data_IF_583766634490
#
_entry.id   IF_583766634490
#
_cell.length_a   1.000
_cell.length_b   1.000
_cell.length_c   1.000
_cell.angle_alpha   90.00
_cell.angle_beta   90.00
_cell.angle_gamma   90.00
#
_symmetry.space_group_name_H-M   'P 1'
#
loop_
_entity.id
_entity.type
_entity.pdbx_description
1 polymer ?
#
# COMPACT_ATOMS: atom_id res chain seq x y z
N UNK A 1 -19.76 -27.46 -14.01
CA UNK A 1 -21.36 -26.25 -14.20
C UNK A 1 -21.84 -26.70 -15.29
N UNK A 2 -22.84 -27.16 -15.34
CA UNK A 2 -23.87 -26.99 -16.96
C UNK A 2 -24.17 -26.08 -17.64
N UNK A 3 -23.82 -26.22 -18.85
CA UNK A 3 -23.74 -25.19 -19.96
C UNK A 3 -25.07 -24.77 -20.36
N UNK A 4 -26.54 -24.80 -19.87
CA UNK A 4 -27.66 -24.58 -19.65
C UNK A 4 -28.01 -23.55 -18.31
N UNK A 5 -27.61 -23.49 -17.71
CA UNK A 5 -27.42 -22.62 -16.74
C UNK A 5 -26.42 -21.83 -16.31
N UNK A 6 -25.23 -21.22 -17.89
CA UNK A 6 -24.46 -20.35 -17.97
C UNK A 6 -25.43 -19.47 -18.54
N UNK A 7 -26.12 -19.49 -20.07
CA UNK A 7 -27.02 -18.61 -20.51
C UNK A 7 -27.77 -17.97 -20.04
N UNK A 8 -28.57 -18.43 -18.89
CA UNK A 8 -29.65 -17.55 -17.98
C UNK A 8 -29.03 -16.81 -16.97
N UNK A 9 -27.58 -17.15 -16.44
CA UNK A 9 -27.24 -16.52 -15.21
C UNK A 9 -26.16 -14.71 -15.84
N UNK A 10 -26.46 -14.59 -17.56
CA UNK A 10 -25.53 -13.22 -17.95
C UNK A 10 -26.89 -12.39 -18.34
N UNK A 11 -28.52 -12.80 -18.74
CA UNK A 11 -28.75 -12.10 -19.28
C UNK A 11 -29.26 -11.05 -18.25
N UNK A 12 -29.07 -9.31 -19.24
CA UNK A 12 -29.16 -8.11 -18.15
C UNK A 12 -30.33 -7.62 -18.20
N UNK A 13 -31.52 -8.20 -18.49
CA UNK A 13 -32.97 -7.73 -18.42
C UNK A 13 -33.26 -8.76 -16.96
N UNK A 14 -32.61 -9.62 -16.30
CA UNK A 14 -33.39 -9.80 -15.24
C UNK A 14 -32.38 -10.57 -14.16
N UNK A 15 -31.05 -10.29 -14.58
CA UNK A 15 -29.67 -11.04 -13.41
C UNK A 15 -28.96 -9.88 -13.23
N UNK A 16 -28.56 -9.16 -12.00
CA UNK A 16 -27.26 -8.69 -12.13
C UNK A 16 -26.07 -9.57 -11.22
N UNK A 17 -25.10 -9.95 -12.17
CA UNK A 17 -23.88 -10.60 -11.31
C UNK A 17 -23.49 -10.11 -10.67
N UNK A 18 -22.84 -9.92 -9.13
CA UNK A 18 -22.29 -9.34 -8.75
C UNK A 18 -21.13 -10.02 -8.38
N UNK A 19 -20.07 -10.21 -8.96
CA UNK A 19 -18.65 -10.66 -8.36
C UNK A 19 -18.32 -10.26 -6.95
N UNK A 20 -18.48 -11.03 -6.31
CA UNK A 20 -17.97 -10.97 -4.76
C UNK A 20 -16.83 -11.14 -4.99
N UNK A 21 -16.00 -10.60 -5.48
CA UNK A 21 -14.70 -10.10 -4.77
C UNK A 21 -14.26 -10.41 -3.36
N UNK A 22 -13.98 -11.57 -3.41
CA UNK A 22 -13.30 -11.82 -1.56
C UNK A 22 -12.09 -10.55 -1.46
N UNK A 23 -12.63 -9.38 -1.16
CA UNK A 23 -11.76 -8.22 -0.70
C UNK A 23 -11.63 -8.92 0.74
N UNK A 24 -10.67 -9.10 1.30
CA UNK A 24 -10.14 -9.69 2.43
C UNK A 24 -10.78 -8.61 3.64
N UNK A 25 -11.12 -8.43 4.53
CA UNK A 25 -10.90 -7.44 5.45
C UNK A 25 -10.17 -6.21 5.67
N UNK A 26 -8.84 -7.43 5.25
CA UNK A 26 -7.84 -6.23 5.48
C UNK A 26 -7.23 -5.23 4.32
N UNK A 27 -8.28 -5.34 3.17
CA UNK A 27 -7.87 -4.46 2.83
C UNK A 27 -8.71 -3.13 2.44
N UNK A 28 -9.69 -3.04 3.20
CA UNK A 28 -10.23 -1.70 3.79
C UNK A 28 -9.54 -1.28 4.90
N UNK A 29 -8.26 -2.06 5.33
CA UNK A 29 -7.20 -0.65 6.27
C UNK A 29 -6.11 -0.68 5.39
N UNK A 30 -5.94 -0.71 4.12
CA UNK A 30 -4.72 -0.51 3.91
C UNK A 30 -4.09 0.94 3.67
N UNK A 31 -3.33 1.40 4.32
CA UNK A 31 -3.23 2.72 5.20
C UNK A 31 -3.08 3.89 4.36
N UNK A 32 -3.00 3.53 2.80
CA UNK A 32 -3.57 4.89 1.79
C UNK A 32 -4.32 5.64 1.82
N UNK A 33 -5.31 5.01 2.99
CA UNK A 33 -6.53 6.15 3.25
C UNK A 33 -6.47 6.97 3.63
N UNK A 34 -5.45 7.28 4.49
CA UNK A 34 -4.66 8.70 5.18
C UNK A 34 -4.68 9.30 4.18
N UNK A 35 -5.62 10.43 3.73
CA UNK A 35 -5.55 11.59 2.35
C UNK A 35 -4.09 11.69 2.22
N UNK A 36 -3.32 12.00 3.79
CA UNK A 36 -1.69 12.25 3.51
C UNK A 36 -0.93 11.75 2.73
N UNK A 37 -1.25 10.19 2.82
CA UNK A 37 -0.16 9.48 2.10
C UNK A 37 -0.33 9.45 0.77
N UNK A 38 -2.06 9.49 0.31
CA UNK A 38 -2.18 9.45 -1.36
C UNK A 38 -1.50 10.76 -2.26
N UNK A 39 -1.10 11.63 -1.35
CA UNK A 39 -0.79 13.04 -2.21
C UNK A 39 0.57 12.72 -1.64
N UNK A 40 1.43 11.60 -0.78
CA UNK A 40 2.75 11.68 -0.98
C UNK A 40 3.58 10.76 -2.10
N UNK A 41 3.88 12.01 -3.39
CA UNK A 41 4.43 11.00 -4.67
C UNK A 41 5.96 11.39 -5.24
N UNK A 42 6.46 10.80 -5.94
CA UNK A 42 7.47 11.15 -6.30
C UNK A 42 7.86 12.74 -6.79
N UNK A 43 6.66 12.85 -7.34
CA UNK A 43 6.57 14.16 -8.23
C UNK A 43 6.62 15.51 -7.12
N UNK A 44 6.62 15.49 -5.90
CA UNK A 44 6.39 16.46 -4.99
C UNK A 44 7.37 16.05 -3.68
N UNK A 45 8.22 15.63 -3.68
CA UNK A 45 9.16 15.32 -2.86
C UNK A 45 10.41 16.22 -3.06
N UNK A 46 10.76 16.73 -1.99
CA UNK A 46 12.24 17.68 -2.17
C UNK A 46 13.24 17.31 -1.78
N UNK A 47 13.77 16.35 -2.47
CA UNK A 47 15.16 15.69 -3.23
C UNK A 47 16.94 16.62 -2.75
N UNK A 48 16.25 18.07 -3.01
CA UNK A 48 17.38 18.60 -2.93
C UNK A 48 17.27 19.93 -2.05
N UNK A 49 16.82 19.96 -1.08
CA UNK A 49 16.31 20.47 0.66
C UNK A 49 17.89 21.26 0.83
N UNK A 50 17.67 22.41 0.59
CA UNK A 50 19.31 23.27 0.45
C UNK A 50 19.43 23.54 1.93
N UNK A 51 18.27 23.35 2.74
CA UNK A 51 18.90 23.48 4.25
C UNK A 51 19.89 22.54 5.07
N UNK A 52 19.72 20.99 4.05
CA UNK A 52 20.46 20.17 4.19
C UNK A 52 22.31 20.23 4.15
N UNK A 53 23.12 19.78 5.25
CA UNK A 53 24.41 19.85 4.57
C UNK A 53 24.39 18.38 3.53
N UNK A 54 25.68 19.19 2.68
CA UNK A 54 26.03 18.81 1.40
C UNK A 54 25.65 17.07 1.60
N UNK A 55 26.64 16.67 2.53
CA UNK A 55 26.42 14.83 2.56
C UNK A 55 25.10 14.17 2.93
N UNK A 56 24.30 14.76 3.78
CA UNK A 56 22.69 14.85 3.66
C UNK A 56 21.81 14.38 2.01
N UNK A 57 22.00 15.51 2.11
CA UNK A 57 21.65 15.80 0.73
C UNK A 57 21.85 15.08 -0.80
N UNK A 58 23.17 14.59 -0.66
CA UNK A 58 24.06 13.77 -1.35
C UNK A 58 22.81 11.85 -0.82
N UNK A 59 22.69 11.70 0.56
CA UNK A 59 22.57 10.62 0.89
C UNK A 59 20.61 10.77 0.57
N UNK A 60 20.08 11.80 1.13
CA UNK A 60 18.98 12.08 0.50
C UNK A 60 18.37 11.57 -1.33
N UNK A 61 19.42 12.37 -1.91
CA UNK A 61 19.35 12.22 -3.70
C UNK A 61 19.76 10.50 -3.80
N UNK A 62 20.57 9.93 -3.00
CA UNK A 62 20.15 8.34 -2.74
C UNK A 62 19.39 7.34 -2.62
N UNK A 63 18.53 8.05 -1.31
CA UNK A 63 17.68 7.09 -0.98
C UNK A 63 16.25 7.66 -2.25
N UNK A 64 16.45 9.00 -2.57
CA UNK A 64 15.29 8.64 -3.80
C UNK A 64 15.38 8.12 -5.20
N UNK A 65 16.78 8.12 -5.21
CA UNK A 65 16.82 6.92 -6.64
C UNK A 65 16.85 5.73 -6.65
N UNK A 66 17.27 4.95 -5.56
CA UNK A 66 17.22 3.42 -4.95
C UNK A 66 15.07 3.47 -4.63
N UNK A 67 14.43 4.60 -4.47
CA UNK A 67 12.96 4.43 -4.03
C UNK A 67 12.29 4.45 -5.55
N UNK A 68 12.91 5.03 -6.52
CA UNK A 68 12.47 5.40 -8.08
C UNK A 68 12.59 4.05 -8.25
N UNK A 69 13.91 3.69 -8.74
CA UNK A 69 14.23 2.45 -8.88
C UNK A 69 13.66 0.80 -8.46
N UNK A 70 13.77 1.24 -6.64
CA UNK A 70 12.60 -0.15 -6.61
C UNK A 70 10.81 -0.14 -6.82
N UNK A 71 10.22 1.45 -6.97
CA UNK A 71 9.55 1.39 -7.44
C UNK A 71 9.07 0.76 -9.37
N UNK A 72 10.00 1.46 -9.73
CA UNK A 72 10.23 0.53 -11.46
C UNK A 72 10.02 -1.14 -11.48
N UNK A 73 10.97 -1.44 -10.48
CA UNK A 73 11.59 -3.15 -10.44
C UNK A 73 11.59 -3.29 -9.24
N UNK A 74 10.63 -3.80 -8.41
CA UNK A 74 10.58 -4.09 -7.00
C UNK A 74 11.00 -5.33 -6.81
N UNK A 75 12.46 -5.82 -6.65
CA UNK A 75 13.18 -6.58 -6.14
C UNK A 75 13.35 -6.92 -4.66
N UNK A 76 13.47 -7.82 -4.01
CA UNK A 76 13.95 -8.06 -2.79
C UNK A 76 13.01 -7.07 -1.64
N UNK A 77 14.24 -6.40 -1.06
CA UNK A 77 13.43 -5.49 0.26
C UNK A 77 14.35 -4.38 0.24
N UNK A 78 13.54 -3.33 0.06
CA UNK A 78 14.52 -1.62 0.20
C UNK A 78 14.19 -1.45 1.98
N UNK A 79 14.81 -0.94 2.63
CA UNK A 79 14.60 -0.52 4.10
C UNK A 79 15.44 0.85 4.09
N UNK A 80 14.25 1.52 4.43
CA UNK A 80 14.77 3.03 5.13
C UNK A 80 15.18 3.54 6.41
N UNK A 81 16.24 3.65 6.93
CA UNK A 81 16.74 4.13 7.91
C UNK A 81 16.92 5.41 8.29
N UNK A 82 16.79 6.45 9.44
CA UNK A 82 17.05 7.75 9.58
C UNK A 82 16.34 8.44 10.60
N UNK A 83 16.53 9.51 10.89
CA UNK A 83 16.33 9.94 12.03
C UNK A 83 14.91 10.45 11.57
N UNK A 84 13.58 10.83 12.17
CA UNK A 84 12.27 11.65 12.25
C UNK A 84 12.30 12.64 11.04
N UNK A 85 11.64 13.39 10.42
CA UNK A 85 11.37 14.17 9.51
C UNK A 85 12.18 13.88 8.16
N UNK A 86 13.19 12.69 8.21
CA UNK A 86 14.08 12.52 6.72
C UNK A 86 13.44 12.09 5.97
N UNK A 87 12.40 12.48 5.23
CA UNK A 87 11.34 11.40 4.30
C UNK A 87 10.92 10.08 4.02
N UNK A 88 11.39 9.26 4.82
CA UNK A 88 10.92 7.62 4.95
C UNK A 88 9.77 7.38 4.44
N UNK A 89 8.91 7.71 5.24
CA UNK A 89 7.07 7.60 5.36
C UNK A 89 7.06 8.14 3.80
N UNK A 90 7.39 9.37 3.67
CA UNK A 90 6.96 9.51 1.75
C UNK A 90 7.84 8.78 1.08
N UNK A 91 9.03 8.62 1.01
CA UNK A 91 9.54 7.60 -0.32
C UNK A 91 8.92 6.56 -0.11
N UNK A 92 8.43 5.74 1.01
CA UNK A 92 7.70 4.30 1.27
C UNK A 92 5.46 4.94 0.33
N UNK A 93 5.28 6.05 0.94
CA UNK A 93 4.21 6.23 0.58
C UNK A 93 4.26 6.10 -1.07
N UNK A 94 5.27 7.04 -2.12
CA UNK A 94 5.33 7.57 -3.17
C UNK A 94 5.59 6.04 -3.58
N UNK A 95 6.54 4.97 -3.55
CA UNK A 95 6.27 3.88 -3.81
C UNK A 95 5.12 2.92 -3.96
N UNK A 96 4.37 3.01 -3.33
CA UNK A 96 2.78 2.24 -3.25
C UNK A 96 2.15 3.23 -3.68
N UNK A 97 2.12 4.74 -3.95
CA UNK A 97 1.19 5.17 -4.66
C UNK A 97 1.44 4.82 -6.39
N UNK A 98 2.55 4.96 -6.49
CA UNK A 98 3.40 4.55 -8.19
C UNK A 98 2.91 3.00 -7.94
N UNK A 99 2.90 2.03 -7.74
CA UNK A 99 2.56 0.58 -7.66
C UNK A 99 0.74 0.42 -7.86
N UNK A 100 0.16 1.27 -6.76
CA UNK A 100 -1.09 1.61 -7.20
C UNK A 100 -1.69 2.03 -8.35
N UNK A 101 -0.79 2.90 -8.97
CA UNK A 101 -1.03 3.52 -10.15
C UNK A 101 -1.24 2.47 -11.52
N UNK A 102 -0.05 1.37 -11.51
CA UNK A 102 -0.45 0.37 -12.29
C UNK A 102 -0.66 -0.99 -12.26
N UNK A 103 -1.90 -0.66 -10.95
CA UNK A 103 -2.89 -1.65 -10.90
C UNK A 103 -2.82 -2.92 -9.75
N UNK A 104 -1.22 -2.61 -9.31
CA UNK A 104 -1.27 -3.40 -8.19
C UNK A 104 -1.59 -3.30 -6.87
N UNK A 105 -2.21 -5.03 -6.60
CA UNK A 105 -3.01 -4.36 -4.62
C UNK A 105 -1.79 -4.27 -3.83
N UNK A 106 -1.71 -3.78 -3.13
CA UNK A 106 -0.83 -3.41 -2.20
C UNK A 106 -1.56 -3.18 -0.30
N UNK A 107 -0.20 -3.81 0.39
CA UNK A 107 -0.19 -3.48 1.84
C UNK A 107 0.62 -2.42 2.61
N UNK A 108 -0.17 -1.51 2.44
CA UNK A 108 0.61 -0.45 3.00
C UNK A 108 -0.09 -0.32 5.03
N UNK A 109 1.15 -0.64 6.03
CA UNK A 109 0.17 -0.33 7.10
C UNK A 109 1.61 0.40 8.28
N UNK A 110 0.78 1.32 9.02
CA UNK A 110 1.70 1.61 10.52
C UNK A 110 1.47 -0.04 11.48
N UNK A 111 3.19 -0.79 11.77
CA UNK A 111 3.20 -1.30 12.35
C UNK A 111 2.18 -1.84 13.67
N UNK A 112 2.44 -0.37 14.80
CA UNK A 112 1.52 -0.57 16.29
C UNK A 112 -0.18 -0.73 15.79
N UNK A 113 -0.17 -0.47 14.69
CA UNK A 113 -1.94 -0.58 14.06
C UNK A 113 -1.73 -2.38 13.49
N UNK A 114 -1.26 -2.61 12.86
CA UNK A 114 -1.02 -3.96 12.33
C UNK A 114 -0.94 -4.86 13.93
N UNK A 115 -0.40 -4.59 14.81
CA UNK A 115 -0.29 -5.40 15.98
C UNK A 115 -1.41 -5.43 17.29
N UNK A 116 -2.08 -4.40 17.03
CA UNK A 116 -3.09 -3.81 17.76
C UNK A 116 -4.30 -4.81 16.99
N UNK A 117 -4.75 -4.69 16.13
CA UNK A 117 -5.60 -5.36 14.87
C UNK A 117 -5.22 -6.81 15.12
N UNK A 118 -3.92 -7.33 15.05
CA UNK A 118 -3.93 -8.63 15.61
C UNK A 118 -3.89 -9.11 16.80
N UNK A 119 -3.83 -8.56 17.88
CA UNK A 119 -4.00 -8.66 18.78
C UNK A 119 -5.61 -8.84 19.28
N UNK A 120 -6.43 -7.91 18.81
CA UNK A 120 -8.08 -7.75 19.24
C UNK A 120 -8.67 -9.19 18.31
N UNK A 121 -8.12 -9.53 17.25
CA UNK A 121 -8.65 -10.60 16.37
C UNK A 121 -7.98 -12.01 17.16
N UNK A 122 -7.50 -11.92 17.67
CA UNK A 122 -6.42 -13.36 18.71
C UNK A 122 -6.47 -13.55 20.32
N UNK A 123 -7.90 -12.45 20.68
CA UNK A 123 -8.06 -12.56 22.23
C UNK A 123 -8.95 -13.46 22.50
N UNK A 124 -8.87 -14.18 23.85
CA UNK A 124 -9.57 -15.12 23.96
C UNK A 124 -11.11 -15.09 24.12
N UNK A 125 -11.51 -14.01 24.49
CA UNK A 125 -13.10 -13.40 23.95
C UNK A 125 -13.50 -13.38 22.50
N UNK A 126 -12.68 -13.68 21.51
CA UNK A 126 -13.04 -13.83 19.79
C UNK A 126 -13.65 -15.21 19.70
N UNK A 127 -15.37 -14.96 19.88
CA UNK A 127 -15.64 -16.03 19.17
C UNK A 127 -15.21 -16.46 17.99
N UNK A 128 -14.44 -17.48 17.68
CA UNK A 128 -13.78 -17.77 16.42
C UNK A 128 -14.13 -19.17 16.86
N UNK A 129 -14.88 -20.26 16.17
CA UNK A 129 -15.57 -21.54 16.29
C UNK A 129 -14.26 -22.61 15.45
N UNK A 130 -13.54 -23.23 16.28
CA UNK A 130 -12.26 -24.49 15.27
C UNK A 130 -13.10 -25.24 15.12
#
# INVERSE_FOLDING_TARGET
MDERMRGRLTDNEFCQVWTIDQRSPLEHQYGLELELLRDMAFDNFDRERLELPLEQRQNLRQAFNLAEGFARSPEGWLIFQGINGCGKTHLAAAIANHRRAQGEALFFVVVPDLLDHLRSSFSPDSKMPY
#
